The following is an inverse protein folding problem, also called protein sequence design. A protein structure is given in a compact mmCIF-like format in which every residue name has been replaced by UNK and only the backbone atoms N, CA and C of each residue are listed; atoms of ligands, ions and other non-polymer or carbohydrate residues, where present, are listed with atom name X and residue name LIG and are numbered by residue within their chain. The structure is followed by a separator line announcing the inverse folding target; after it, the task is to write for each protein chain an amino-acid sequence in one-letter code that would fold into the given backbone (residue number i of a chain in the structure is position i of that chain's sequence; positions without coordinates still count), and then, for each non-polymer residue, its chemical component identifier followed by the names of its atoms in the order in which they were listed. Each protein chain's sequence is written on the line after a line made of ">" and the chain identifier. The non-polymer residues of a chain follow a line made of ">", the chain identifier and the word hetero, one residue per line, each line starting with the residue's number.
data_IF_986303111155
#
_entry.id   IF_986303111155
#
_cell.length_a   1.000
_cell.length_b   1.000
_cell.length_c   1.000
_cell.angle_alpha   90.00
_cell.angle_beta   90.00
_cell.angle_gamma   90.00
#
_symmetry.space_group_name_H-M   'P 1'
#
loop_
_entity.id
_entity.type
_entity.pdbx_description
1 polymer ?
#
# COMPACT_ATOMS: atom_id res chain seq x y z
N UNK A 1 -2.46 -1.60 -1.25
CA UNK A 1 -2.07 -1.89 -0.66
C UNK A 1 -2.27 -2.64 0.57
N UNK A 2 -3.50 -1.43 1.55
CA UNK A 2 -3.95 -1.68 2.43
C UNK A 2 -4.87 -2.62 2.80
N UNK A 3 -5.79 -3.35 0.82
CA UNK A 3 -6.64 -4.28 0.73
C UNK A 3 -6.30 -5.49 0.52
N UNK A 4 -4.68 -5.71 0.74
CA UNK A 4 -4.00 -7.06 0.17
C UNK A 4 -3.58 -7.59 1.62
N UNK A 5 -3.16 -6.49 2.67
CA UNK A 5 -2.25 -7.33 4.01
C UNK A 5 -3.29 -7.79 4.82
N UNK A 6 -4.87 -7.75 4.93
CA UNK A 6 -5.43 -9.09 5.58
C UNK A 6 -5.65 -10.50 5.15
N UNK A 7 -5.49 -10.10 3.78
CA UNK A 7 -5.64 -11.76 3.02
C UNK A 7 -3.80 -12.56 2.93
N UNK A 8 -3.07 -11.53 2.79
CA UNK A 8 -1.17 -11.79 3.17
C UNK A 8 -1.27 -12.53 4.65
N UNK A 9 -1.79 -11.46 5.72
CA UNK A 9 -1.52 -12.26 6.90
C UNK A 9 -2.33 -13.63 7.27
N UNK A 10 -3.51 -13.83 6.71
CA UNK A 10 -3.89 -15.11 6.49
C UNK A 10 -3.01 -16.17 6.44
N UNK A 11 -2.26 -16.10 4.96
CA UNK A 11 -1.44 -16.66 4.13
C UNK A 11 0.08 -17.60 5.05
N UNK A 12 0.57 -15.89 5.82
CA UNK A 12 1.63 -15.67 6.58
C UNK A 12 1.04 -16.54 7.89
N UNK A 13 0.28 -16.88 8.52
CA UNK A 13 -0.40 -17.18 9.68
C UNK A 13 -0.64 -18.70 9.48
N UNK A 14 -1.08 -19.24 8.01
CA UNK A 14 -0.94 -20.59 7.46
C UNK A 14 0.16 -21.63 7.43
N UNK A 15 1.59 -20.59 7.52
CA UNK A 15 2.95 -20.90 7.05
C UNK A 15 2.50 -21.01 5.83
N UNK A 16 2.12 -20.27 4.67
CA UNK A 16 2.47 -20.09 3.35
C UNK A 16 3.85 -19.11 3.27
N UNK A 17 4.24 -19.47 2.28
CA UNK A 17 5.66 -18.60 1.71
C UNK A 17 4.75 -17.34 0.78
N UNK A 18 5.31 -16.07 0.88
CA UNK A 18 3.94 -15.12 0.01
C UNK A 18 5.47 -14.21 -0.54
N UNK A 19 5.38 -14.09 -1.94
CA UNK A 19 6.30 -12.96 -2.59
C UNK A 19 4.91 -11.62 -3.07
N UNK A 20 5.36 -10.47 -2.28
CA UNK A 20 4.76 -8.84 -2.72
C UNK A 20 5.58 -8.64 -4.00
N UNK A 21 4.76 -8.43 -5.49
CA UNK A 21 5.35 -7.91 -6.13
C UNK A 21 4.80 -6.53 -6.07
N UNK A 22 5.50 -5.06 -6.07
CA UNK A 22 5.09 -3.36 -5.82
C UNK A 22 5.67 -3.21 -7.63
N UNK A 23 4.73 -1.96 -7.92
CA UNK A 23 5.25 -1.13 -8.91
C UNK A 23 5.74 0.09 -8.25
N UNK A 24 7.10 -0.01 -8.67
CA UNK A 24 8.06 0.62 -8.22
C UNK A 24 8.08 1.82 -8.70
N UNK A 25 7.77 2.25 -9.93
CA UNK A 25 7.82 3.09 -11.13
C UNK A 25 6.99 3.17 -12.00
N UNK A 26 6.81 4.39 -13.01
CA UNK A 26 5.45 3.90 -14.18
C UNK A 26 5.68 5.03 -14.81
N UNK A 27 5.74 5.19 -16.06
CA UNK A 27 5.57 5.62 -17.40
C UNK A 27 4.73 5.77 -18.12
N UNK A 28 4.16 7.08 -18.46
CA UNK A 28 2.86 6.91 -19.45
C UNK A 28 1.77 7.04 -19.08
N UNK A 29 1.09 6.07 -19.95
CA UNK A 29 -0.72 5.80 -19.43
C UNK A 29 -0.20 4.33 -18.51
N UNK A 30 0.07 4.41 -17.39
CA UNK A 30 0.56 2.99 -16.67
C UNK A 30 -1.43 2.76 -16.36
N UNK A 31 -1.33 1.25 -16.04
CA UNK A 31 -2.73 0.92 -16.02
C UNK A 31 -2.88 1.01 -13.91
N UNK A 32 -1.93 0.94 -13.79
CA UNK A 32 -1.82 1.42 -12.30
C UNK A 32 -0.43 2.29 -11.31
N UNK A 33 -1.12 2.66 -10.57
CA UNK A 33 -0.44 3.72 -10.08
C UNK A 33 1.16 3.10 -9.27
N UNK A 34 2.35 3.62 -9.12
CA UNK A 34 3.34 3.41 -7.98
C UNK A 34 2.75 3.25 -6.44
N UNK A 35 3.26 2.31 -6.01
CA UNK A 35 3.05 1.64 -4.65
C UNK A 35 1.87 1.10 -4.81
N UNK A 36 1.27 0.28 -6.09
CA UNK A 36 0.16 -0.93 -6.59
C UNK A 36 0.97 -2.17 -5.89
N UNK A 37 0.44 -3.11 -5.41
CA UNK A 37 1.08 -4.25 -5.24
C UNK A 37 0.49 -5.68 -5.40
N UNK A 38 0.91 -6.44 -5.85
CA UNK A 38 0.31 -7.81 -5.55
C UNK A 38 1.12 -8.84 -4.73
N UNK A 39 0.02 -9.57 -4.30
CA UNK A 39 0.80 -10.65 -3.50
C UNK A 39 0.50 -12.14 -3.85
N UNK A 40 1.21 -13.08 -4.16
CA UNK A 40 1.45 -14.32 -4.48
C UNK A 40 1.80 -15.47 -3.67
N UNK A 41 1.04 -16.35 -3.20
CA UNK A 41 1.81 -17.04 -2.47
C UNK A 41 2.57 -18.54 -3.64
N UNK A 42 3.33 -19.20 -2.58
CA UNK A 42 4.07 -20.52 -2.89
C UNK A 42 2.93 -21.54 -4.01
N UNK A 43 1.76 -21.17 -3.54
CA UNK A 43 0.83 -22.32 -4.26
C UNK A 43 -0.30 -21.59 -5.64
N UNK A 44 0.41 -20.32 -5.90
CA UNK A 44 0.13 -19.81 -6.68
C UNK A 44 -1.43 -18.97 -6.74
N UNK A 45 -1.42 -18.85 -5.16
CA UNK A 45 -3.01 -18.06 -4.66
C UNK A 45 -2.27 -16.73 -4.75
N UNK A 46 -3.29 -15.47 -5.63
CA UNK A 46 -3.07 -14.11 -5.93
C UNK A 46 -4.23 -13.65 -5.50
N UNK A 47 -3.36 -12.33 -4.90
CA UNK A 47 -4.24 -10.88 -4.28
C UNK A 47 -3.67 -9.98 -4.83
N UNK A 48 -4.51 -8.99 -5.12
CA UNK A 48 -4.51 -7.30 -5.98
C UNK A 48 -3.91 -7.47 -7.28
N UNK A 49 -3.09 -6.17 -7.86
CA UNK A 49 -2.91 -7.05 -9.36
C UNK A 49 -1.39 -5.50 -9.58
N UNK A 50 -1.10 -5.61 -10.46
CA UNK A 50 0.33 -4.26 -10.51
C UNK A 50 -0.34 -4.02 -11.81
N UNK A 51 -0.97 -4.59 -12.94
CA UNK A 51 -1.76 -3.89 -14.29
C UNK A 51 -3.11 -3.93 -14.43
N UNK A 52 -3.57 -4.69 -13.94
CA UNK A 52 -5.05 -5.45 -14.49
C UNK A 52 -5.17 -6.41 -15.10
N UNK A 53 -4.56 -6.95 -15.69
CA UNK A 53 -4.36 -8.64 -16.08
C UNK A 53 -3.08 -8.60 -17.49
N UNK A 54 -2.71 -7.58 -17.73
CA UNK A 54 -1.62 -7.88 -18.75
C UNK A 54 -0.35 -8.11 -18.64
N UNK A 55 0.46 -8.23 -17.20
CA UNK A 55 1.53 -8.71 -17.18
C UNK A 55 1.48 -9.66 -15.55
N UNK A 56 0.50 -9.71 -15.33
CA UNK A 56 -0.12 -10.80 -14.16
C UNK A 56 0.63 -11.89 -14.27
N UNK A 57 0.73 -12.85 -15.26
CA UNK A 57 1.42 -14.17 -15.63
C UNK A 57 2.65 -13.98 -15.50
N UNK A 58 3.59 -12.66 -16.19
CA UNK A 58 4.93 -13.17 -16.02
C UNK A 58 5.70 -12.66 -14.60
N UNK A 59 4.99 -12.02 -13.89
CA UNK A 59 4.84 -11.25 -12.49
C UNK A 59 4.58 -12.45 -11.58
N UNK A 60 3.50 -13.73 -11.96
CA UNK A 60 3.72 -14.79 -10.79
C UNK A 60 4.89 -15.43 -11.58
N UNK A 61 5.11 -15.77 -12.17
CA UNK A 61 6.45 -16.62 -12.84
C UNK A 61 7.40 -16.10 -11.80
N UNK A 62 7.95 -14.93 -12.21
CA UNK A 62 8.94 -14.47 -11.18
C UNK A 62 8.65 -14.66 -9.69
N UNK A 63 7.50 -14.55 -9.11
CA UNK A 63 7.33 -14.65 -7.59
C UNK A 63 7.45 -15.89 -7.18
N UNK A 64 7.73 -16.78 -8.00
CA UNK A 64 7.89 -17.83 -7.68
C UNK A 64 9.09 -18.35 -7.96
N UNK A 65 10.06 -17.63 -8.68
CA UNK A 65 11.02 -18.07 -8.31
C UNK A 65 12.03 -16.88 -7.59
N UNK A 66 11.52 -16.24 -7.31
CA UNK A 66 11.66 -15.51 -5.62
C UNK A 66 11.82 -15.96 -4.63
N UNK A 67 10.54 -16.66 -4.54
CA UNK A 67 9.90 -17.39 -3.41
C UNK A 67 11.11 -18.71 -3.32
N UNK A 68 11.17 -19.02 -4.55
CA UNK A 68 12.23 -20.50 -4.70
C UNK A 68 14.05 -19.79 -3.78
N UNK A 69 14.25 -18.51 -4.76
CA UNK A 69 16.20 -18.37 -4.67
C UNK A 69 15.67 -17.14 -3.44
N UNK A 70 15.16 -16.95 -2.50
CA UNK A 70 15.44 -15.56 -1.73
C UNK A 70 16.01 -14.69 -2.58
N UNK A 71 16.17 -14.27 -3.57
CA UNK A 71 16.46 -13.14 -4.33
C UNK A 71 15.68 -12.23 -4.89
N UNK A 72 15.38 -10.71 -4.84
CA UNK A 72 14.67 -10.11 -4.61
C UNK A 72 14.43 -9.80 -6.52
N UNK A 73 13.91 -9.49 -7.15
CA UNK A 73 13.98 -9.08 -8.71
C UNK A 73 13.03 -7.94 -9.22
N UNK A 74 14.03 -7.64 -10.12
CA UNK A 74 13.50 -6.01 -10.68
C UNK A 74 13.07 -6.26 -12.30
N UNK A 75 11.78 -6.44 -12.44
CA UNK A 75 11.36 -6.53 -13.80
C UNK A 75 10.95 -5.05 -14.26
N UNK A 76 11.40 -5.32 -15.78
CA UNK A 76 10.33 -3.86 -16.32
C UNK A 76 9.55 -4.50 -17.36
N UNK A 77 8.70 -3.59 -17.25
CA UNK A 77 7.20 -4.29 -18.06
C UNK A 77 7.30 -2.82 -19.43
N UNK A 78 7.66 -3.01 -20.69
CA UNK A 78 7.16 -1.90 -21.82
C UNK A 78 6.20 -2.02 -22.28
N UNK A 79 5.58 -0.99 -23.16
CA UNK A 79 4.25 -0.77 -24.73
C UNK A 79 5.00 -2.08 -25.20
N UNK A 80 3.50 -2.93 -24.97
CA UNK A 80 3.77 -4.29 -25.96
C UNK A 80 4.12 -3.91 -27.44
N UNK A 81 5.16 -4.21 -28.19
CA UNK A 81 5.57 -3.86 -29.55
C UNK A 81 4.83 -5.31 -30.36
N UNK A 82 3.77 -5.60 -31.00
CA UNK A 82 3.65 -6.57 -31.74
C UNK A 82 4.52 -7.34 -32.53
N UNK A 83 5.68 -6.75 -32.86
CA UNK A 83 6.57 -7.70 -33.44
C UNK A 83 7.93 -8.61 -32.30
N UNK A 84 7.47 -8.02 -31.07
CA UNK A 84 8.52 -8.55 -30.24
C UNK A 84 7.95 -9.43 -29.28
N UNK A 85 7.89 -10.81 -28.61
CA UNK A 85 7.93 -11.70 -28.09
C UNK A 85 7.49 -11.30 -26.23
N UNK A 86 7.74 -9.98 -26.24
CA UNK A 86 7.89 -9.40 -24.76
C UNK A 86 6.29 -9.15 -24.39
N UNK A 87 6.21 -9.71 -22.70
CA UNK A 87 4.93 -9.44 -22.13
C UNK A 87 5.09 -7.94 -21.83
N UNK A 88 3.84 -7.04 -22.42
CA UNK A 88 3.82 -5.73 -22.36
C UNK A 88 2.63 -5.11 -22.28
N UNK A 89 2.17 -4.25 -21.63
CA UNK A 89 1.01 -2.88 -21.23
C UNK A 89 0.21 -2.69 -22.79
N UNK A 90 -0.82 -3.20 -23.00
CA UNK A 90 -1.91 -2.57 -23.66
C UNK A 90 -2.25 -1.65 -23.80
N UNK A 91 -1.52 -0.05 -22.06
CA UNK A 91 -2.32 0.53 -22.19
C UNK A 91 -1.56 1.81 -22.83
N UNK A 92 -0.42 1.43 -23.40
CA UNK A 92 0.65 2.07 -23.94
C UNK A 92 1.66 3.16 -22.81
N UNK A 93 1.82 2.55 -21.29
CA UNK A 93 2.68 3.04 -20.67
C UNK A 93 3.11 2.14 -20.32
N UNK A 94 4.52 1.91 -19.34
CA UNK A 94 5.43 1.39 -18.63
C UNK A 94 5.72 0.99 -17.17
N UNK A 95 5.61 0.18 -16.71
CA UNK A 95 6.18 -0.22 -15.33
C UNK A 95 7.51 -1.04 -15.06
N UNK A 96 7.87 -0.37 -13.98
CA UNK A 96 8.70 -1.22 -12.97
C UNK A 96 8.03 -1.74 -11.92
N UNK A 97 8.77 -3.26 -11.32
CA UNK A 97 7.70 -3.78 -10.95
C UNK A 97 9.23 -4.69 -9.98
N UNK A 98 9.26 -4.38 -8.60
CA UNK A 98 9.91 -4.96 -7.35
C UNK A 98 9.44 -6.54 -6.96
N UNK A 99 10.16 -7.11 -6.93
CA UNK A 99 9.19 -8.40 -6.26
C UNK A 99 10.36 -9.03 -5.22
N UNK A 100 9.49 -9.10 -4.54
CA UNK A 100 10.59 -9.50 -2.71
C UNK A 100 9.57 -10.70 -2.40
N UNK A 101 10.21 -11.30 -1.59
CA UNK A 101 10.08 -12.12 -0.18
C UNK A 101 9.17 -11.37 0.27
N UNK A 102 7.73 -11.55 1.37
CA UNK A 102 6.95 -10.77 2.11
C UNK A 102 6.98 -11.47 3.64
N UNK A 103 7.55 -11.15 4.70
CA UNK A 103 7.09 -12.00 5.97
C UNK A 103 6.55 -11.30 6.76
N UNK A 104 6.32 -12.12 7.92
CA UNK A 104 5.73 -11.36 9.14
C UNK A 104 6.08 -10.04 9.59
N UNK A 105 7.74 -10.33 9.63
CA UNK A 105 8.40 -8.72 9.90
C UNK A 105 8.35 -7.26 9.13
N UNK A 106 8.12 -7.32 7.57
CA UNK A 106 7.46 -6.67 6.85
C UNK A 106 6.03 -6.43 7.30
N UNK A 107 4.86 -7.35 7.26
CA UNK A 107 3.62 -7.29 7.47
C UNK A 107 3.44 -6.25 9.07
N UNK A 108 4.56 -6.64 9.68
CA UNK A 108 4.20 -5.96 11.24
C UNK A 108 4.79 -4.43 10.98
N UNK A 109 5.55 -3.71 10.21
CA UNK A 109 5.77 -2.75 9.39
C UNK A 109 4.87 -1.88 9.06
N UNK A 110 4.30 -2.65 7.83
CA UNK A 110 2.98 -2.46 7.00
C UNK A 110 1.57 -1.71 8.08
N UNK A 111 1.05 -2.70 9.27
CA UNK A 111 0.42 -2.45 10.19
C UNK A 111 0.51 -1.50 11.12
N UNK A 112 1.63 -1.31 11.67
CA UNK A 112 2.22 -0.04 12.24
C UNK A 112 1.88 1.49 11.64
N UNK A 113 2.26 1.20 10.05
CA UNK A 113 1.90 2.21 9.15
C UNK A 113 0.55 2.85 8.82
N UNK A 114 -0.16 1.56 8.39
CA UNK A 114 -1.33 1.44 8.32
C UNK A 114 -2.57 2.16 9.91
N UNK A 115 -1.99 2.01 10.81
CA UNK A 115 -2.54 2.25 12.04
C UNK A 115 -2.33 4.17 12.54
N UNK A 116 -1.02 4.87 11.74
CA UNK A 116 -1.58 5.89 11.82
C UNK A 116 -2.23 7.16 11.71
N UNK A 117 -2.58 8.18 12.18
CA UNK A 117 -3.43 9.04 12.12
C UNK A 117 -3.26 10.08 11.34
N UNK A 118 -1.44 10.01 10.98
CA UNK A 118 -1.17 11.34 9.77
C UNK A 118 -0.37 10.09 8.68
N UNK A 119 0.02 10.74 7.70
CA UNK A 119 0.62 10.32 6.58
C UNK A 119 1.95 10.03 7.17
N UNK A 120 2.61 8.99 6.49
CA UNK A 120 4.07 8.33 6.98
C UNK A 120 4.42 7.95 5.39
N UNK A 121 5.62 7.77 5.78
CA UNK A 121 6.38 7.35 4.33
C UNK A 121 7.02 5.38 4.90
N UNK A 122 6.84 4.57 4.00
CA UNK A 122 7.78 3.51 3.87
C UNK A 122 9.00 3.47 2.90
N UNK A 123 9.82 3.19 3.26
CA UNK A 123 11.10 3.05 2.67
C UNK A 123 11.17 1.33 2.06
N UNK A 124 11.17 1.13 0.76
CA UNK A 124 11.24 -0.23 0.52
C UNK A 124 12.43 -0.14 -0.23
N UNK A 125 13.79 -1.11 0.76
CA UNK A 125 14.66 -0.94 0.16
C UNK A 125 15.16 -1.64 -0.85
N UNK A 126 15.45 -1.21 -2.15
CA UNK A 126 16.07 -1.86 -3.33
C UNK A 126 17.10 -2.03 -3.73
N UNK A 127 18.42 -1.72 -3.22
CA UNK A 127 19.65 -2.20 -2.96
C UNK A 127 20.17 -1.60 -1.97
N UNK A 128 21.40 -2.35 -1.80
CA UNK A 128 21.88 -2.33 -0.19
C UNK A 128 22.90 -3.28 0.31
N UNK A 129 23.20 -3.65 1.16
CA UNK A 129 23.74 -4.86 2.31
C UNK A 129 22.48 -5.59 2.12
N UNK A 130 23.11 -7.06 2.29
CA UNK A 130 22.28 -8.05 2.12
C UNK A 130 21.45 -8.48 3.43
N UNK A 131 21.55 -7.76 4.21
CA UNK A 131 20.38 -7.56 5.77
C UNK A 131 19.31 -6.27 5.30
N UNK A 132 18.99 -5.41 4.37
CA UNK A 132 18.31 -4.70 4.24
C UNK A 132 18.22 -4.89 3.09
N UNK A 133 18.11 -5.67 1.79
CA UNK A 133 17.49 -6.05 0.90
C UNK A 133 16.30 -6.50 0.76
N UNK A 134 15.53 -5.77 0.38
CA UNK A 134 14.10 -6.07 0.21
C UNK A 134 13.27 -5.79 1.86
N UNK A 135 13.76 -5.37 2.58
CA UNK A 135 13.09 -4.82 4.04
C UNK A 135 12.68 -3.59 3.75
N UNK A 136 11.63 -3.39 4.18
CA UNK A 136 10.50 -2.29 4.85
C UNK A 136 11.02 -1.23 5.52
N UNK A 137 10.80 0.00 5.87
CA UNK A 137 11.30 1.32 6.72
C UNK A 137 10.73 1.74 7.10
N UNK A 138 9.79 1.64 8.17
CA UNK A 138 8.78 3.18 8.99
C UNK A 138 9.63 4.08 8.99
N UNK A 139 9.70 5.26 8.05
CA UNK A 139 9.75 6.43 8.59
C UNK A 139 9.37 7.29 9.71
N UNK A 140 9.44 7.08 10.58
CA UNK A 140 8.91 8.15 11.46
C UNK A 140 9.99 9.48 12.35
N UNK A 141 9.04 10.30 12.40
CA UNK A 141 9.63 11.50 13.16
C UNK A 141 10.47 10.96 14.22
N UNK A 142 11.89 10.93 14.43
CA UNK A 142 12.77 10.84 15.90
C UNK A 142 13.09 9.67 16.27
N UNK A 143 12.39 8.36 16.04
CA UNK A 143 12.65 6.49 16.39
C UNK A 143 12.44 5.86 15.08
N UNK A 144 13.51 5.82 14.48
CA UNK A 144 13.71 4.94 13.34
C UNK A 144 13.81 3.18 13.95
N UNK A 145 13.24 2.46 14.01
CA UNK A 145 13.29 1.27 14.54
C UNK A 145 14.16 0.07 13.92
N UNK A 146 15.33 0.76 13.11
CA UNK A 146 16.86 0.06 12.65
C UNK A 146 17.54 0.98 13.64
N UNK A 147 17.81 0.69 14.65
CA UNK A 147 18.81 0.62 15.60
C UNK A 147 20.10 0.52 15.06
N UNK A 148 19.91 -0.60 13.97
CA UNK A 148 21.54 -0.75 12.94
C UNK A 148 21.74 -0.06 12.02
N UNK A 149 21.21 1.08 11.95
CA UNK A 149 21.65 1.48 10.20
C UNK A 149 22.44 2.92 10.78
N UNK A 150 23.65 3.00 10.19
CA UNK A 150 24.48 3.95 10.35
C UNK A 150 23.34 5.63 10.61
N UNK A 151 23.74 6.51 11.54
CA UNK A 151 23.72 7.89 11.65
C UNK A 151 23.55 8.57 9.98
N UNK A 152 24.31 8.54 9.26
CA UNK A 152 24.22 8.95 7.89
C UNK A 152 23.00 8.31 6.83
N UNK A 153 22.76 7.37 7.09
CA UNK A 153 21.49 6.68 6.38
C UNK A 153 20.34 7.05 6.55
N UNK A 154 20.41 6.95 8.28
CA UNK A 154 18.86 7.49 8.92
C UNK A 154 19.07 8.71 8.17
N UNK A 155 19.86 10.12 8.49
CA UNK A 155 19.71 11.55 8.22
C UNK A 155 19.00 11.72 6.99
N UNK A 156 19.61 10.48 5.70
CA UNK A 156 19.45 11.04 4.49
C UNK A 156 17.92 10.00 4.48
N UNK A 157 17.67 9.19 4.88
CA UNK A 157 16.16 8.87 4.40
C UNK A 157 14.90 9.48 5.19
N UNK A 158 15.35 10.34 6.43
CA UNK A 158 14.44 11.33 7.05
C UNK A 158 14.40 12.19 6.32
N UNK A 159 15.35 13.44 5.41
CA UNK A 159 16.12 14.01 4.54
C UNK A 159 14.73 14.03 3.35
N UNK A 160 14.95 12.91 2.73
CA UNK A 160 14.28 12.26 1.29
C UNK A 160 13.04 12.31 2.12
N UNK A 161 12.23 11.71 2.87
CA UNK A 161 11.02 11.68 3.50
C UNK A 161 10.12 12.86 3.58
N UNK A 162 10.47 14.07 4.43
CA UNK A 162 10.02 15.19 4.49
C UNK A 162 10.27 16.24 3.32
N UNK A 163 10.54 16.05 1.84
CA UNK A 163 10.82 16.64 0.67
C UNK A 163 9.74 16.11 -0.29
N UNK A 164 9.36 14.75 0.07
CA UNK A 164 9.05 13.63 -1.07
C UNK A 164 7.40 14.13 -0.74
N UNK A 165 6.67 14.25 -1.74
CA UNK A 165 5.26 14.05 -1.58
C UNK A 165 4.17 13.01 -2.30
N UNK A 166 4.51 12.60 -3.07
CA UNK A 166 4.06 11.26 -3.61
C UNK A 166 4.12 10.05 -3.58
N UNK A 167 5.62 9.93 -3.24
CA UNK A 167 6.49 8.82 -2.89
C UNK A 167 7.11 8.53 -4.73
N UNK A 168 8.53 7.45 -4.36
CA UNK A 168 9.06 7.83 -5.69
C UNK A 168 10.55 6.69 -5.11
N UNK A 169 11.36 6.45 -6.47
CA UNK A 169 12.56 6.20 -5.93
C UNK A 169 13.49 7.05 -5.73
N UNK A 170 14.74 6.47 -4.76
CA UNK A 170 15.33 7.81 -4.74
C UNK A 170 17.12 6.84 -4.10
N UNK A 171 18.11 7.58 -4.71
CA UNK A 171 19.23 7.38 -4.54
C UNK A 171 19.67 7.78 -2.98
N UNK A 172 20.29 6.61 -2.52
CA UNK A 172 21.04 6.82 -0.94
C UNK A 172 22.19 6.87 -0.70
N UNK A 173 23.04 7.77 -0.40
CA UNK A 173 24.76 7.73 -0.11
C UNK A 173 25.08 6.92 0.79
N UNK A 174 24.85 5.93 0.82
CA UNK A 174 25.21 5.09 2.13
C UNK A 174 25.80 3.91 1.63
N UNK A 175 26.73 2.96 2.57
CA UNK A 175 26.98 1.95 2.26
C UNK A 175 25.46 0.60 2.76
N UNK A 176 25.16 0.77 3.74
CA UNK A 176 23.73 0.10 3.79
C UNK A 176 22.67 0.16 2.88
N UNK A 177 21.92 1.15 2.28
CA UNK A 177 21.10 0.85 1.58
C UNK A 177 22.00 2.24 0.55
N UNK A 178 21.26 1.58 -1.00
CA UNK A 178 21.88 2.24 -2.35
C UNK A 178 20.84 3.21 -3.17
N UNK A 179 20.08 2.29 -2.91
CA UNK A 179 18.24 3.02 -3.31
C UNK A 179 17.34 2.08 -2.54
N UNK A 180 16.32 3.46 -2.51
CA UNK A 180 15.10 2.80 -2.19
C UNK A 180 13.64 3.66 -2.75
N UNK A 181 12.78 2.59 -2.64
CA UNK A 181 11.32 3.30 -2.58
C UNK A 181 10.52 3.86 -1.78
N UNK A 182 10.28 5.19 -2.21
CA UNK A 182 9.75 5.71 -0.55
C UNK A 182 8.09 5.82 -0.97
N UNK A 183 7.18 5.13 -0.24
CA UNK A 183 5.88 4.83 -0.46
C UNK A 183 5.35 5.32 0.70
N UNK A 184 4.13 6.44 0.47
CA UNK A 184 3.58 7.40 1.35
C UNK A 184 2.04 6.73 1.13
N UNK A 185 1.89 6.11 2.70
CA UNK A 185 0.94 5.85 3.47
C UNK A 185 0.03 6.83 3.96
N UNK A 186 -0.70 6.67 3.62
CA UNK A 186 -2.19 8.07 3.83
C UNK A 186 -3.25 6.97 4.56
N UNK A 187 -3.69 7.50 6.39
CA UNK A 187 -4.50 7.24 6.89
C UNK A 187 -5.53 6.64 6.34
N UNK A 188 -6.52 6.35 6.31
CA UNK A 188 -8.12 5.74 6.22
C UNK A 188 -8.65 7.54 5.85
N UNK A 189 -9.40 7.88 4.39
CA UNK A 189 -9.99 9.20 4.82
C UNK A 189 -11.25 9.15 5.32
N UNK A 190 -11.45 10.33 5.95
CA UNK A 190 -12.94 10.49 6.71
C UNK A 190 -13.82 11.11 6.21
N UNK A 191 -14.96 10.55 5.80
CA UNK A 191 -16.19 11.47 5.40
C UNK A 191 -17.10 11.45 6.58
N UNK A 192 -17.42 12.67 6.68
CA UNK A 192 -18.21 12.82 8.11
C UNK A 192 -19.78 13.14 7.64
N UNK A 193 -20.81 12.82 7.49
CA UNK A 193 -21.99 13.11 6.73
C UNK A 193 -23.06 13.91 7.81
N UNK A 194 -23.42 15.47 8.06
CA UNK A 194 -23.86 15.67 8.66
C UNK A 194 -25.65 15.83 8.34
N UNK A 195 -26.47 14.94 8.61
CA UNK A 195 -27.84 14.94 8.14
C UNK A 195 -27.90 13.60 7.66
N UNK A 196 -28.64 12.52 8.14
CA UNK A 196 -29.13 11.34 8.31
C UNK A 196 -30.58 11.32 7.28
N UNK A 197 -30.22 11.96 6.00
CA UNK A 197 -31.98 12.14 5.34
C UNK A 197 -31.58 11.21 4.51
N UNK A 198 -32.28 10.93 3.48
CA UNK A 198 -33.03 9.67 1.89
C UNK A 198 -31.47 9.75 1.40
N UNK A 199 -30.58 10.86 1.13
CA UNK A 199 -29.44 11.25 0.33
C UNK A 199 -28.22 10.63 0.81
N UNK A 200 -28.42 10.71 2.39
CA UNK A 200 -27.13 10.31 3.03
C UNK A 200 -26.91 9.20 2.84
N UNK A 201 -27.97 7.93 2.39
CA UNK A 201 -27.98 6.54 2.32
C UNK A 201 -26.80 6.02 1.20
N UNK A 202 -27.59 6.46 0.30
CA UNK A 202 -26.43 6.18 -1.41
C UNK A 202 -25.00 6.31 -0.81
N UNK A 203 -25.19 8.04 -0.14
CA UNK A 203 -23.97 8.42 -0.27
C UNK A 203 -22.89 7.78 0.29
N UNK A 204 -23.22 7.39 1.47
CA UNK A 204 -22.65 6.79 2.80
C UNK A 204 -22.21 5.33 2.34
N UNK A 205 -22.91 4.36 1.62
CA UNK A 205 -22.44 3.31 0.57
C UNK A 205 -21.53 3.45 -0.09
N UNK A 206 -21.61 4.38 -1.18
CA UNK A 206 -20.71 4.72 -2.32
C UNK A 206 -18.96 4.98 -1.89
N UNK A 207 -19.23 5.70 -0.79
CA UNK A 207 -17.94 5.95 0.01
C UNK A 207 -17.56 5.12 1.26
N UNK A 208 -18.39 4.06 1.24
CA UNK A 208 -17.46 2.97 1.99
C UNK A 208 -17.29 1.67 0.80
N UNK A 209 -17.93 1.94 -0.17
CA UNK A 209 -17.12 1.01 -1.15
C UNK A 209 -15.84 1.60 -1.69
N UNK A 210 -15.62 2.87 -2.09
CA UNK A 210 -14.59 3.50 -2.64
C UNK A 210 -13.62 3.61 -1.50
N UNK A 211 -13.60 2.91 -0.12
CA UNK A 211 -12.57 2.93 0.92
C UNK A 211 -12.67 4.36 2.02
N UNK A 212 -13.69 5.30 1.93
CA UNK A 212 -14.05 5.80 3.34
C UNK A 212 -13.79 5.34 4.41
N UNK A 213 -13.72 6.14 5.72
CA UNK A 213 -14.55 5.90 6.66
C UNK A 213 -15.45 6.70 7.29
N UNK A 214 -16.44 6.07 7.30
CA UNK A 214 -18.13 6.97 6.84
C UNK A 214 -18.50 7.12 8.88
N UNK A 215 -18.97 8.49 8.90
CA UNK A 215 -20.03 8.97 9.84
C UNK A 215 -20.59 9.47 9.74
N UNK A 216 -22.19 9.33 9.97
CA UNK A 216 -23.84 9.82 9.86
C UNK A 216 -23.73 10.54 11.65
N UNK A 217 -23.97 12.29 11.10
CA UNK A 217 -24.48 12.54 12.33
C UNK A 217 -26.00 13.21 12.14
N UNK A 218 -26.92 12.53 12.84
CA UNK A 218 -28.07 13.50 12.82
C UNK A 218 -29.03 13.57 14.26
N UNK A 219 -29.41 14.75 14.63
CA UNK A 219 -29.81 14.67 16.22
C UNK A 219 -31.16 14.02 16.25
N UNK A 220 -32.03 13.48 15.34
CA UNK A 220 -33.44 13.01 14.77
C UNK A 220 -32.82 11.50 15.34
N UNK A 221 -33.55 10.92 16.23
CA UNK A 221 -32.92 9.27 16.10
C UNK A 221 -33.76 8.49 14.99
N UNK A 222 -34.84 8.94 14.24
CA UNK A 222 -35.24 7.97 13.30
C UNK A 222 -34.29 8.24 11.78
N UNK A 223 -33.13 8.94 12.10
CA UNK A 223 -32.55 9.61 10.63
C UNK A 223 -30.82 8.55 11.06
N UNK A 224 -30.58 8.55 12.15
CA UNK A 224 -29.09 7.64 12.10
C UNK A 224 -29.35 6.48 12.77
N UNK A 225 -29.89 6.06 12.45
CA UNK A 225 -30.46 4.15 12.57
C UNK A 225 -29.45 2.95 11.87
N UNK A 226 -29.39 2.35 12.86
CA UNK A 226 -28.51 1.14 11.76
C UNK A 226 -29.15 0.22 10.71
N UNK A 227 -30.50 0.36 10.88
CA UNK A 227 -31.42 -0.03 9.76
C UNK A 227 -31.19 0.54 8.17
N UNK A 228 -30.93 1.77 8.57
CA UNK A 228 -30.75 3.17 7.36
C UNK A 228 -29.20 2.65 7.07
N UNK A 229 -28.39 2.30 7.65
CA UNK A 229 -27.36 2.75 7.54
C UNK A 229 -26.50 1.36 8.10
N UNK A 230 -26.63 0.13 7.32
CA UNK A 230 -25.87 -1.02 7.92
C UNK A 230 -24.46 -1.40 8.34
N UNK A 231 -23.69 -0.67 7.78
CA UNK A 231 -22.12 -0.73 6.91
C UNK A 231 -21.54 0.45 7.67
N UNK A 232 -22.49 1.18 8.30
CA UNK A 232 -21.53 2.48 9.45
C UNK A 232 -21.19 2.28 10.57
N UNK A 233 -20.63 2.35 10.82
CA UNK A 233 -20.41 1.64 12.18
C UNK A 233 -20.22 2.94 13.24
N UNK A 234 -19.92 4.35 13.06
CA UNK A 234 -20.34 5.72 14.25
C UNK A 234 -21.60 5.94 13.25
N UNK A 235 -22.28 5.88 14.03
CA UNK A 235 -23.87 6.64 14.06
C UNK A 235 -23.99 7.53 15.06
N UNK A 236 -24.14 9.11 15.11
CA UNK A 236 -24.25 9.98 16.35
C UNK A 236 -25.68 10.49 16.04
N UNK A 237 -26.55 10.52 17.10
CA UNK A 237 -27.44 10.64 17.64
C UNK A 237 -27.86 11.87 17.84
N UNK A 238 -27.06 13.08 17.82
CA UNK A 238 -26.85 14.23 18.85
C UNK A 238 -26.46 15.50 17.76
N UNK A 239 -26.39 16.80 18.26
CA UNK A 239 -26.17 18.11 17.08
C UNK A 239 -25.16 17.89 16.71
N UNK A 240 -24.53 18.10 15.67
CA UNK A 240 -23.44 18.56 15.64
C UNK A 240 -22.15 19.32 16.10
N UNK A 241 -22.60 19.84 17.10
CA UNK A 241 -21.29 20.24 17.75
C UNK A 241 -21.09 19.26 19.25
N UNK A 242 -22.13 18.77 19.75
CA UNK A 242 -21.20 17.39 19.91
C UNK A 242 -20.97 16.94 19.39
N UNK A 243 -21.71 15.84 18.63
CA UNK A 243 -20.89 15.05 17.44
C UNK A 243 -19.45 15.44 17.62
N UNK A 244 -18.58 16.45 16.85
CA UNK A 244 -17.49 16.98 16.94
C UNK A 244 -16.31 16.60 17.63
N UNK A 245 -16.84 16.77 18.90
CA UNK A 245 -16.13 16.63 20.12
C UNK A 245 -15.63 15.01 20.44
N UNK A 246 -16.59 14.23 19.57
CA UNK A 246 -16.12 12.54 19.57
C UNK A 246 -15.71 11.82 19.08
N UNK A 247 -15.01 12.84 17.68
CA UNK A 247 -14.61 12.14 16.40
C UNK A 247 -12.81 13.24 16.37
#
# INVERSE_FOLDING_TARGET
>A
MRDLLDQVEIWLKNGQSVALATVIKTWGSSPRPAGAGMAITETGEIAGSVSGGCVEGAVIDSAMQVLRTGQPERIHFGVGDDLAWEVGLSCGGEIDVYIRQFEHKNLEIWKRALSKTNSVYLALVLAGSGPYLGADLLLENSESIFSDLSRKTRDQLTEIANKELAGGIHLIEAPEIQEAFFHKVQPVPELILVGGVHIAIPLASLAKTVGFEVTVIDPRRLFSTVDRFPDIKLLLTEWPEGAFQKI
#
